data_IF_211792894612
#
_entry.id   IF_211792894612
#
_cell.length_a   1.000
_cell.length_b   1.000
_cell.length_c   1.000
_cell.angle_alpha   90.00
_cell.angle_beta   90.00
_cell.angle_gamma   90.00
#
_symmetry.space_group_name_H-M   'P 1'
#
loop_
_entity.id
_entity.type
_entity.pdbx_description
1 polymer ?
#
# COMPACT_ATOMS: atom_id res chain seq x y z
N UNK A 1 -14.07 52.18 -25.26
CA UNK A 1 -14.27 51.54 -23.72
C UNK A 1 -14.98 50.57 -24.35
N UNK A 2 -14.37 49.01 -23.99
CA UNK A 2 -14.87 48.17 -23.87
C UNK A 2 -14.00 47.65 -22.38
N UNK A 3 -14.94 46.48 -21.80
CA UNK A 3 -14.28 45.96 -20.43
C UNK A 3 -13.73 44.75 -21.12
N UNK A 4 -12.52 44.36 -20.82
CA UNK A 4 -11.93 42.89 -20.64
C UNK A 4 -12.42 42.14 -20.04
N UNK A 5 -12.26 40.75 -20.61
CA UNK A 5 -12.77 39.73 -20.10
C UNK A 5 -11.66 38.69 -20.27
N UNK A 6 -11.24 38.72 -18.47
CA UNK A 6 -10.32 37.86 -18.08
C UNK A 6 -10.65 36.37 -18.33
N UNK A 7 -9.85 36.02 -19.56
CA UNK A 7 -9.78 34.16 -19.55
C UNK A 7 -8.82 33.49 -18.47
N UNK A 8 -9.75 32.99 -17.87
CA UNK A 8 -9.12 32.11 -16.29
C UNK A 8 -7.81 31.21 -17.02
N UNK A 9 -6.70 30.75 -16.36
CA UNK A 9 -6.04 30.58 -16.99
C UNK A 9 -5.77 28.79 -16.86
N UNK A 10 -5.88 28.45 -18.05
CA UNK A 10 -5.87 26.65 -18.55
C UNK A 10 -4.81 26.14 -17.67
N UNK A 11 -4.71 24.72 -17.68
CA UNK A 11 -3.59 23.97 -16.99
C UNK A 11 -3.84 23.23 -15.65
N UNK A 12 -5.02 22.31 -15.29
CA UNK A 12 -4.94 21.24 -14.51
C UNK A 12 -4.85 20.12 -15.29
N UNK A 13 -3.71 19.38 -15.24
CA UNK A 13 -3.55 18.28 -15.61
C UNK A 13 -4.30 16.85 -14.67
N UNK A 14 -6.26 16.78 -14.93
CA UNK A 14 -6.52 16.09 -13.97
C UNK A 14 -5.85 14.48 -14.91
N UNK A 15 -4.90 13.84 -14.24
CA UNK A 15 -4.53 12.36 -14.44
C UNK A 15 -6.31 11.47 -14.18
N UNK A 16 -6.77 11.78 -15.24
CA UNK A 16 -8.28 10.69 -15.41
C UNK A 16 -7.40 9.30 -15.95
N UNK A 17 -7.61 8.42 -15.00
CA UNK A 17 -7.33 7.10 -15.30
C UNK A 17 -8.20 6.53 -16.57
N UNK A 18 -7.85 6.85 -17.41
CA UNK A 18 -8.07 5.66 -18.72
C UNK A 18 -7.45 4.57 -18.93
N UNK A 19 -8.33 3.63 -18.73
CA UNK A 19 -8.39 2.20 -19.47
C UNK A 19 -7.80 2.19 -20.83
N UNK A 20 -6.41 1.97 -20.88
CA UNK A 20 -5.83 1.56 -22.37
C UNK A 20 -5.83 0.16 -22.66
N UNK A 21 -7.06 -0.47 -22.91
CA UNK A 21 -6.80 -2.02 -23.15
C UNK A 21 -5.87 -1.36 -24.64
N UNK A 22 -4.35 -2.11 -24.38
CA UNK A 22 -3.75 -2.12 -25.68
C UNK A 22 -3.71 -3.81 -25.27
N UNK A 23 -4.13 -4.30 -26.98
CA UNK A 23 -4.71 -5.46 -27.32
C UNK A 23 -3.63 -6.45 -27.66
N UNK A 24 -3.76 -7.74 -26.66
CA UNK A 24 -2.75 -8.45 -26.95
C UNK A 24 -2.15 -9.45 -27.91
N UNK A 25 -1.07 -8.82 -28.73
CA UNK A 25 -0.59 -9.89 -29.68
C UNK A 25 0.95 -10.93 -28.59
N UNK A 26 0.18 -11.76 -28.63
CA UNK A 26 0.71 -13.45 -28.55
C UNK A 26 2.48 -13.72 -28.54
N UNK A 27 3.50 -13.58 -27.41
CA UNK A 27 4.05 -14.35 -27.22
C UNK A 27 4.88 -14.24 -25.70
N UNK A 28 5.12 -15.23 -24.99
CA UNK A 28 6.00 -15.20 -23.71
C UNK A 28 5.64 -15.51 -22.51
N UNK A 29 4.99 -16.94 -22.64
CA UNK A 29 4.86 -17.59 -21.56
C UNK A 29 5.88 -18.34 -20.70
N UNK A 30 6.38 -17.21 -19.79
CA UNK A 30 6.90 -17.42 -18.70
C UNK A 30 6.88 -16.77 -17.12
N UNK A 31 5.38 -16.31 -17.05
CA UNK A 31 5.26 -15.89 -15.65
C UNK A 31 3.52 -16.63 -14.81
N UNK A 32 3.44 -18.33 -15.69
CA UNK A 32 2.60 -18.79 -15.32
C UNK A 32 2.34 -19.86 -13.96
N UNK A 33 3.45 -19.98 -13.26
CA UNK A 33 3.45 -20.82 -12.54
C UNK A 33 3.31 -20.66 -11.09
N UNK A 34 3.65 -19.06 -10.46
CA UNK A 34 3.75 -18.59 -9.45
C UNK A 34 1.63 -18.19 -8.86
N UNK A 35 0.91 -18.43 -9.53
CA UNK A 35 -0.25 -17.41 -10.11
C UNK A 35 -0.95 -18.61 -9.68
N UNK A 36 -0.78 -19.88 -10.86
CA UNK A 36 -1.60 -21.13 -10.34
C UNK A 36 -1.70 -21.93 -9.12
N UNK A 37 -0.47 -21.89 -8.54
CA UNK A 37 0.00 -22.47 -7.40
C UNK A 37 -0.53 -21.78 -6.74
N UNK A 38 -1.11 -20.40 -6.31
CA UNK A 38 -1.51 -19.58 -5.14
C UNK A 38 -2.75 -20.13 -5.39
N UNK A 39 -3.96 -19.94 -6.67
CA UNK A 39 -5.32 -20.23 -7.11
C UNK A 39 -5.48 -22.33 -6.29
N UNK A 40 -4.55 -22.86 -6.82
CA UNK A 40 -4.48 -23.99 -5.81
C UNK A 40 -4.60 -24.13 -4.38
N UNK A 41 -3.58 -23.38 -3.96
CA UNK A 41 -3.16 -23.61 -2.55
C UNK A 41 -4.62 -22.47 -1.97
N UNK A 42 -5.24 -21.39 -2.52
CA UNK A 42 -6.74 -20.79 -2.03
C UNK A 42 -7.67 -22.48 -2.27
N UNK A 43 -7.43 -23.06 -3.10
CA UNK A 43 -8.69 -23.62 -3.28
C UNK A 43 -8.82 -24.98 -2.04
N UNK A 44 -7.62 -25.45 -2.07
CA UNK A 44 -7.48 -26.53 -1.12
C UNK A 44 -7.53 -25.96 0.52
N UNK A 45 -7.48 -24.57 0.85
CA UNK A 45 -7.32 -23.92 2.21
C UNK A 45 -8.97 -24.05 1.99
N UNK A 46 -9.90 -23.77 1.33
CA UNK A 46 -11.11 -23.54 1.10
C UNK A 46 -11.92 -25.17 1.64
N UNK A 47 -11.12 -26.24 1.18
CA UNK A 47 -11.30 -27.36 1.53
C UNK A 47 -11.12 -27.77 2.99
N UNK A 48 -10.03 -26.91 3.56
CA UNK A 48 -9.92 -27.37 4.49
C UNK A 48 -10.39 -26.90 6.05
N UNK A 49 -11.32 -25.82 5.35
CA UNK A 49 -11.66 -24.55 6.23
C UNK A 49 -13.36 -24.88 6.22
N UNK A 50 -13.28 -25.66 5.35
CA UNK A 50 -15.01 -26.21 5.18
C UNK A 50 -14.99 -27.46 5.78
N UNK A 51 -13.86 -28.60 6.03
CA UNK A 51 -14.16 -29.41 6.98
C UNK A 51 -13.94 -29.05 8.30
N UNK A 52 -13.31 -28.21 8.67
CA UNK A 52 -13.73 -27.51 9.93
C UNK A 52 -14.28 -26.89 10.76
N UNK A 53 -15.03 -26.46 9.46
CA UNK A 53 -16.40 -25.55 9.15
C UNK A 53 -17.67 -26.79 10.23
N UNK A 54 -17.47 -27.61 8.95
CA UNK A 54 -18.80 -29.01 9.60
C UNK A 54 -18.22 -29.74 10.86
N UNK A 55 -16.76 -29.47 11.25
CA UNK A 55 -16.28 -29.95 12.82
C UNK A 55 -16.40 -29.24 13.57
N UNK A 56 -17.18 -27.64 13.72
CA UNK A 56 -17.32 -26.78 14.60
C UNK A 56 -18.30 -26.81 15.34
N UNK A 57 -18.43 -26.49 16.80
CA UNK A 57 -19.47 -27.10 17.65
C UNK A 57 -20.91 -25.74 18.40
N UNK A 58 -20.03 -24.21 17.72
CA UNK A 58 -20.19 -23.13 17.83
C UNK A 58 -20.85 -23.03 16.54
N UNK A 59 -22.44 -21.90 16.47
CA UNK A 59 -22.51 -21.20 15.17
C UNK A 59 -21.53 -19.96 14.85
N UNK A 60 -20.93 -19.50 15.90
CA UNK A 60 -19.73 -18.45 15.76
C UNK A 60 -18.85 -18.75 15.37
N UNK A 61 -17.89 -20.24 15.47
CA UNK A 61 -17.19 -20.66 15.23
C UNK A 61 -17.11 -21.17 13.49
N UNK A 62 -18.70 -21.56 13.05
CA UNK A 62 -18.81 -22.06 11.69
C UNK A 62 -18.87 -20.53 10.62
N UNK A 63 -19.27 -19.56 11.67
CA UNK A 63 -19.28 -18.33 10.78
C UNK A 63 -18.01 -17.98 10.56
N UNK A 64 -16.64 -18.03 11.71
CA UNK A 64 -15.49 -17.22 11.38
C UNK A 64 -14.95 -17.67 10.14
N UNK A 65 -15.43 -19.37 9.84
CA UNK A 65 -15.04 -20.39 8.57
C UNK A 65 -15.28 -19.87 7.81
N UNK A 66 -16.56 -19.53 7.83
CA UNK A 66 -17.70 -19.08 6.49
C UNK A 66 -16.88 -17.96 5.60
N UNK A 67 -16.77 -16.76 6.26
CA UNK A 67 -15.80 -15.37 6.59
C UNK A 67 -14.44 -15.48 6.09
N UNK A 68 -13.56 -16.63 6.23
CA UNK A 68 -12.67 -17.04 5.81
C UNK A 68 -12.55 -17.40 4.16
N UNK A 69 -13.37 -18.31 3.98
CA UNK A 69 -13.56 -18.95 2.76
C UNK A 69 -14.04 -17.99 1.61
N UNK A 70 -14.95 -16.93 2.26
CA UNK A 70 -16.04 -16.29 1.32
C UNK A 70 -14.78 -15.25 0.68
N UNK A 71 -13.62 -14.65 1.74
CA UNK A 71 -12.99 -13.83 1.84
C UNK A 71 -11.97 -14.28 0.08
N UNK A 72 -11.80 -15.46 0.45
CA UNK A 72 -10.59 -16.18 -0.51
C UNK A 72 -11.70 -16.93 -1.94
N UNK A 73 -12.81 -17.16 -1.89
CA UNK A 73 -13.83 -16.52 -3.35
C UNK A 73 -13.48 -15.44 -3.59
N UNK A 74 -13.75 -14.07 -2.87
CA UNK A 74 -14.09 -13.07 -3.08
C UNK A 74 -12.85 -12.57 -4.24
N UNK A 75 -11.60 -12.82 -3.67
CA UNK A 75 -9.92 -12.77 -4.25
C UNK A 75 -10.21 -13.21 -5.41
N UNK A 76 -10.94 -14.39 -5.69
CA UNK A 76 -10.38 -15.24 -7.07
C UNK A 76 -11.92 -14.53 -7.70
N UNK A 77 -13.09 -14.63 -7.07
CA UNK A 77 -13.86 -14.07 -8.63
C UNK A 77 -14.09 -12.41 -8.73
N UNK A 78 -12.41 -11.04 -7.89
CA UNK A 78 -12.50 -10.17 -8.24
C UNK A 78 -11.00 -10.26 -9.26
N UNK A 79 -10.60 -11.17 -9.24
CA UNK A 79 -9.22 -11.60 -10.19
C UNK A 79 -7.99 -10.95 -9.63
N UNK A 80 -8.23 -10.68 -8.32
CA UNK A 80 -7.16 -10.00 -7.08
C UNK A 80 -5.69 -11.14 -6.93
N UNK A 81 -5.38 -12.29 -7.38
CA UNK A 81 -4.71 -13.51 -7.20
C UNK A 81 -3.07 -12.34 -6.85
N UNK A 82 -3.21 -11.62 -8.39
CA UNK A 82 -1.60 -11.30 -8.07
C UNK A 82 -1.40 -10.07 -7.31
N UNK A 83 -2.81 -9.05 -7.08
CA UNK A 83 -2.23 -8.33 -6.10
C UNK A 83 -2.19 -9.00 -4.64
N UNK A 84 -2.73 -9.88 -4.24
CA UNK A 84 -2.72 -10.79 -3.22
C UNK A 84 -1.49 -11.73 -3.15
N UNK A 85 -0.64 -12.09 -4.14
CA UNK A 85 0.41 -12.69 -4.03
C UNK A 85 1.78 -11.88 -4.21
N UNK A 86 1.49 -10.38 -4.44
CA UNK A 86 2.57 -9.74 -4.01
C UNK A 86 2.41 -8.70 -2.68
N UNK A 87 1.17 -8.80 -1.88
CA UNK A 87 1.32 -8.42 -0.65
C UNK A 87 1.59 -9.21 -0.02
N UNK A 88 1.43 -10.90 -0.14
CA UNK A 88 2.33 -11.93 0.31
C UNK A 88 3.84 -11.88 0.62
N UNK A 89 4.05 -11.41 -0.92
CA UNK A 89 5.65 -11.00 -0.79
C UNK A 89 6.36 -9.91 0.05
N UNK A 90 5.37 -8.85 0.13
CA UNK A 90 5.43 -7.74 0.57
C UNK A 90 5.73 -8.26 2.19
N UNK A 91 5.00 -9.24 2.82
CA UNK A 91 5.00 -9.77 4.41
C UNK A 91 6.62 -10.21 4.45
N UNK A 92 7.11 -10.90 3.37
CA UNK A 92 7.98 -11.93 3.51
C UNK A 92 9.24 -11.03 3.74
N UNK A 93 9.44 -9.64 2.86
CA UNK A 93 10.26 -8.69 3.05
C UNK A 93 9.79 -7.68 4.00
N UNK A 94 9.32 -7.80 4.82
CA UNK A 94 8.40 -6.94 5.71
C UNK A 94 8.77 -5.42 5.14
N UNK A 95 8.11 -5.39 3.98
CA UNK A 95 8.34 -3.84 3.49
C UNK A 95 7.15 -2.87 4.26
N UNK A 96 7.04 -1.97 4.29
CA UNK A 96 6.14 -0.61 4.61
C UNK A 96 4.75 -1.36 4.04
N UNK A 97 3.93 -0.66 5.40
CA UNK A 97 2.04 -1.04 5.72
C UNK A 97 2.22 -0.22 3.67
N UNK A 98 0.97 -1.19 3.31
CA UNK A 98 0.26 -0.91 1.61
C UNK A 98 -0.11 0.07 1.73
N UNK A 99 0.19 1.02 0.65
CA UNK A 99 -0.71 1.97 0.55
C UNK A 99 -1.54 2.41 -0.82
N UNK A 100 -2.75 2.74 -1.05
CA UNK A 100 -3.55 2.62 -2.26
C UNK A 100 -3.22 3.87 -2.98
N UNK A 101 -2.91 4.81 -2.41
CA UNK A 101 -2.84 6.20 -3.31
C UNK A 101 -1.53 7.05 -3.01
N UNK A 102 -1.01 7.95 -3.33
CA UNK A 102 -0.01 9.06 -2.32
C UNK A 102 -0.82 10.43 -3.51
N UNK A 103 -0.85 11.77 -2.12
CA UNK A 103 -1.22 12.67 -3.02
C UNK A 103 -0.14 14.28 -2.17
N UNK A 104 -0.20 14.89 -2.90
CA UNK A 104 1.12 16.26 -2.78
C UNK A 104 0.29 16.67 -1.77
N UNK A 105 -1.10 17.09 -1.43
CA UNK A 105 -1.75 18.06 -0.23
C UNK A 105 -3.07 17.37 -0.06
N UNK A 106 -3.51 18.10 1.06
CA UNK A 106 -4.63 17.54 2.11
C UNK A 106 -6.03 18.17 1.25
N UNK A 107 -5.56 18.79 -0.06
CA UNK A 107 -7.36 19.21 -0.94
C UNK A 107 -7.46 18.04 -1.82
N UNK A 108 -5.83 17.67 -2.91
CA UNK A 108 -6.06 16.53 -3.10
C UNK A 108 -6.68 15.45 -2.69
N UNK A 109 -6.11 15.02 -1.90
CA UNK A 109 -6.45 13.55 -1.11
C UNK A 109 -7.95 13.95 -1.06
N UNK A 110 -8.32 14.92 -0.27
CA UNK A 110 -9.95 15.42 -0.28
C UNK A 110 -11.00 15.24 -1.27
N UNK A 111 -10.17 16.01 -2.45
CA UNK A 111 -11.44 15.68 -3.33
C UNK A 111 -11.49 14.27 -4.22
N UNK A 112 -10.27 14.05 -3.92
CA UNK A 112 -10.44 12.10 -4.58
C UNK A 112 -11.09 12.00 -3.60
N UNK A 113 -11.08 11.59 -2.32
CA UNK A 113 -11.60 11.17 -1.04
C UNK A 113 -13.51 11.24 -1.41
N UNK A 114 -13.82 12.54 -1.99
CA UNK A 114 -15.22 12.75 -2.12
C UNK A 114 -16.01 12.28 -3.45
N UNK A 115 -14.62 12.62 -4.42
CA UNK A 115 -15.14 12.18 -5.96
C UNK A 115 -15.29 10.83 -6.09
N UNK A 116 -14.88 9.66 -4.61
CA UNK A 116 -14.90 8.21 -4.86
C UNK A 116 -16.19 7.76 -4.81
N UNK A 117 -16.65 6.39 -5.98
CA UNK A 117 -18.10 6.38 -5.55
C UNK A 117 -18.44 5.19 -4.28
N UNK A 118 -17.05 4.57 -4.30
CA UNK A 118 -17.16 3.38 -3.26
C UNK A 118 -15.82 3.71 -2.15
N UNK A 119 -15.44 4.71 -1.66
CA UNK A 119 -13.97 4.74 -1.09
C UNK A 119 -13.60 3.95 -0.41
N UNK A 120 -12.46 2.71 -0.37
CA UNK A 120 -11.95 2.08 0.34
C UNK A 120 -12.01 2.11 1.77
N UNK A 121 -12.56 1.39 2.39
CA UNK A 121 -12.74 1.61 3.94
C UNK A 121 -11.46 1.03 4.40
N UNK A 122 -10.42 1.73 5.41
CA UNK A 122 -9.38 1.16 6.21
C UNK A 122 -8.08 0.70 5.47
N UNK A 123 -8.26 1.23 4.26
CA UNK A 123 -6.85 1.02 3.41
C UNK A 123 -5.98 2.45 3.75
N UNK A 124 -4.93 2.55 3.83
CA UNK A 124 -3.99 3.78 3.81
C UNK A 124 -3.88 4.57 2.78
N UNK A 125 -3.76 5.60 2.59
CA UNK A 125 -3.05 6.44 1.30
C UNK A 125 -2.19 7.46 2.35
N UNK A 126 -1.03 7.85 1.30
CA UNK A 126 -0.12 9.10 1.58
C UNK A 126 -0.61 10.93 1.47
N UNK A 127 -0.37 11.59 2.33
CA UNK A 127 -0.50 12.77 1.80
C UNK A 127 0.71 13.53 2.56
N UNK A 128 1.31 14.15 1.65
CA UNK A 128 2.84 14.78 1.93
C UNK A 128 3.32 13.92 2.53
N UNK A 129 3.52 12.56 1.67
CA UNK A 129 4.11 11.63 2.64
C UNK A 129 3.87 10.80 3.74
N UNK A 130 3.15 11.49 4.70
CA UNK A 130 2.80 10.72 5.75
C UNK A 130 1.20 10.02 5.55
N UNK A 131 1.07 8.92 6.51
CA UNK A 131 -0.10 7.86 6.62
C UNK A 131 -1.22 8.09 7.17
N UNK A 132 -2.32 7.92 6.09
CA UNK A 132 -3.59 8.54 6.52
C UNK A 132 -3.87 7.37 5.89
N UNK A 133 -5.30 6.82 7.30
CA UNK A 133 -6.50 5.83 7.12
C UNK A 133 -7.49 6.39 6.48
N UNK A 134 -8.47 5.66 5.44
CA UNK A 134 -9.67 6.10 4.97
C UNK A 134 -10.53 5.46 5.84
N UNK A 135 -11.18 6.31 6.49
CA UNK A 135 -12.73 6.44 7.08
C UNK A 135 -13.99 6.36 5.75
N UNK A 136 -14.66 5.52 5.92
CA UNK A 136 -15.54 5.81 5.33
C UNK A 136 -17.04 4.87 5.78
N UNK A 137 -18.05 5.70 6.58
CA UNK A 137 -19.11 4.94 6.74
C UNK A 137 -19.87 5.03 5.53
N UNK A 138 -20.80 4.50 4.72
CA UNK A 138 -21.90 4.85 3.95
C UNK A 138 -22.81 5.21 4.51
N UNK A 139 -23.75 4.89 5.68
CA UNK A 139 -24.93 4.86 6.55
C UNK A 139 -25.05 5.98 6.73
N UNK A 140 -23.56 6.87 6.86
CA UNK A 140 -23.42 8.32 7.89
C UNK A 140 -22.97 9.25 6.41
N UNK A 141 -22.90 9.02 5.23
CA UNK A 141 -22.09 9.43 4.51
C UNK A 141 -21.32 10.16 4.59
N UNK A 142 -20.21 9.21 5.46
CA UNK A 142 -19.11 10.20 6.29
C UNK A 142 -17.92 9.54 5.70
N UNK A 143 -17.43 10.44 5.44
CA UNK A 143 -15.71 10.35 4.61
C UNK A 143 -14.67 10.93 5.02
N UNK A 144 -14.10 10.61 5.65
CA UNK A 144 -12.40 10.98 6.53
C UNK A 144 -11.23 10.14 6.20
N UNK A 145 -10.65 11.53 5.97
CA UNK A 145 -8.71 11.38 5.80
C UNK A 145 -8.36 11.09 7.53
N UNK A 146 -7.68 10.30 8.39
CA UNK A 146 -7.40 10.21 9.72
C UNK A 146 -6.33 10.05 9.99
N UNK A 147 -5.16 10.82 10.26
CA UNK A 147 -3.23 10.65 10.01
C UNK A 147 -3.86 8.96 11.32
N UNK A 148 -2.52 8.56 11.12
CA UNK A 148 -2.41 7.15 11.39
C UNK A 148 -0.87 6.99 11.68
N UNK A 149 -0.64 6.74 12.99
CA UNK A 149 0.97 6.39 12.89
C UNK A 149 1.80 5.11 12.91
N UNK A 150 0.93 4.64 11.33
CA UNK A 150 1.65 3.23 11.39
C UNK A 150 2.63 3.23 11.00
N UNK A 151 3.22 4.03 10.08
CA UNK A 151 4.73 4.34 10.22
C UNK A 151 5.80 4.27 10.98
N UNK A 152 5.22 5.21 11.91
CA UNK A 152 6.05 5.75 13.37
C UNK A 152 6.43 4.24 14.32
N UNK A 153 5.44 3.24 14.27
CA UNK A 153 5.59 1.93 14.91
C UNK A 153 6.25 1.00 14.06
N UNK A 154 6.14 1.26 12.87
CA UNK A 154 6.58 0.26 11.91
C UNK A 154 8.41 0.24 11.91
N UNK A 155 8.49 1.71 11.91
CA UNK A 155 10.42 2.08 12.13
C UNK A 155 10.78 1.64 13.29
N UNK A 156 10.06 1.81 14.06
CA UNK A 156 10.64 1.62 15.93
C UNK A 156 10.46 0.42 16.10
N UNK A 157 9.48 -0.45 15.48
CA UNK A 157 9.75 -2.41 15.23
C UNK A 157 11.00 -2.62 14.29
N UNK A 158 11.21 -1.95 13.78
CA UNK A 158 12.92 -2.18 12.75
C UNK A 158 14.06 -1.91 14.04
N UNK A 159 13.68 -1.00 14.07
CA UNK A 159 15.03 -0.18 15.54
C UNK A 159 14.73 -1.40 16.36
N UNK A 160 13.85 -1.95 17.24
CA UNK A 160 14.21 -2.85 18.37
C UNK A 160 15.14 -4.46 17.37
N UNK A 161 14.82 -4.60 16.02
CA UNK A 161 14.88 -5.49 15.77
C UNK A 161 16.48 -5.54 15.20
N UNK A 162 17.35 -4.42 15.44
CA UNK A 162 18.51 -3.83 14.86
C UNK A 162 18.15 -3.39 13.49
N UNK A 163 18.80 -2.29 12.97
CA UNK A 163 18.80 -2.30 11.76
C UNK A 163 19.86 -2.39 10.94
N UNK A 164 19.73 -3.22 9.53
CA UNK A 164 20.80 -3.72 8.78
C UNK A 164 21.79 -2.74 8.41
N UNK A 165 22.79 -3.05 8.28
CA UNK A 165 23.90 -1.83 7.41
C UNK A 165 23.61 -0.94 6.28
N UNK A 166 24.06 -0.09 6.46
CA UNK A 166 23.32 0.73 5.08
C UNK A 166 23.71 0.47 3.76
N UNK A 167 23.36 0.13 2.82
CA UNK A 167 23.29 0.08 1.10
C UNK A 167 24.24 1.09 0.76
N UNK A 168 24.02 2.55 1.38
CA UNK A 168 24.54 3.31 0.81
C UNK A 168 24.78 4.78 1.68
N UNK A 169 25.38 5.34 1.65
CA UNK A 169 25.80 7.00 2.34
C UNK A 169 25.80 7.82 1.62
N UNK A 170 25.34 8.79 2.16
CA UNK A 170 24.54 9.88 0.92
C UNK A 170 25.12 11.56 2.31
N UNK A 171 25.56 12.72 1.71
CA UNK A 171 25.82 13.84 1.70
C UNK A 171 24.56 14.57 2.04
N UNK A 172 23.53 14.57 1.25
CA UNK A 172 22.70 15.37 0.97
C UNK A 172 21.29 14.70 0.51
N UNK A 173 20.53 15.01 0.73
CA UNK A 173 19.29 14.57 0.33
C UNK A 173 18.95 14.33 -1.04
N UNK A 174 19.24 15.26 -2.05
CA UNK A 174 19.18 15.61 -3.31
C UNK A 174 20.18 13.84 -4.05
N UNK A 175 20.82 14.35 -3.24
CA UNK A 175 21.51 13.12 -3.90
C UNK A 175 21.48 11.30 -3.62
N UNK A 176 20.74 11.11 -2.59
CA UNK A 176 19.72 10.00 -2.29
C UNK A 176 19.05 9.90 -3.24
N UNK A 177 18.19 11.26 -3.45
CA UNK A 177 16.81 10.74 -4.31
C UNK A 177 17.43 10.51 -5.80
N UNK A 178 18.72 11.42 -6.14
CA UNK A 178 18.97 11.21 -7.35
C UNK A 178 19.40 9.24 -7.50
N UNK A 179 20.36 8.93 -6.63
CA UNK A 179 20.51 7.43 -6.74
C UNK A 179 19.37 6.79 -6.86
N UNK A 180 18.15 6.87 -5.67
CA UNK A 180 16.98 6.33 -5.74
C UNK A 180 16.05 6.29 -7.43
N UNK A 181 15.88 7.26 -7.73
CA UNK A 181 15.41 7.47 -9.27
C UNK A 181 16.30 6.81 -10.25
N UNK A 182 17.60 5.99 -9.90
CA UNK A 182 18.67 5.69 -11.05
C UNK A 182 18.57 4.20 -10.88
N UNK A 183 17.54 3.52 -9.56
CA UNK A 183 17.71 2.09 -9.69
C UNK A 183 16.60 1.65 -10.46
N UNK A 184 17.33 0.57 -11.43
CA UNK A 184 16.36 0.27 -12.38
C UNK A 184 15.06 -0.76 -11.75
N UNK A 185 15.36 -1.22 -10.92
CA UNK A 185 14.35 -1.93 -10.03
C UNK A 185 14.30 -1.34 -8.80
N UNK A 186 13.23 -0.64 -8.42
CA UNK A 186 13.90 -0.29 -6.82
C UNK A 186 13.70 -1.36 -5.36
N UNK A 187 14.59 -1.45 -4.64
CA UNK A 187 14.50 -2.02 -3.26
C UNK A 187 13.30 -2.21 -2.84
N UNK A 188 12.34 -3.20 -2.70
CA UNK A 188 11.18 -3.21 -1.58
C UNK A 188 11.76 -2.64 -0.49
N UNK A 189 12.58 -2.78 0.28
CA UNK A 189 12.97 -2.05 1.47
C UNK A 189 14.52 -1.83 1.67
N UNK A 190 15.24 -0.86 1.47
CA UNK A 190 16.78 -0.60 2.22
C UNK A 190 16.95 0.55 2.75
N UNK A 191 17.83 0.53 3.89
CA UNK A 191 18.67 1.44 4.35
C UNK A 191 19.89 2.13 4.00
N UNK A 192 20.03 3.47 4.02
CA UNK A 192 20.63 4.26 4.05
C UNK A 192 21.04 5.38 4.85
N UNK A 193 22.40 5.94 4.57
CA UNK A 193 22.41 7.37 5.40
C UNK A 193 22.48 7.97 4.75
N UNK A 194 21.64 9.32 5.23
CA UNK A 194 21.48 10.82 4.21
C UNK A 194 22.65 11.66 5.41
N UNK A 195 23.10 11.99 5.40
CA UNK A 195 23.80 13.26 6.13
C UNK A 195 24.34 12.85 7.76
N UNK A 196 24.43 11.77 7.43
CA UNK A 196 24.36 10.82 9.49
C UNK A 196 23.53 10.33 9.54
N UNK A 197 22.35 10.96 9.52
CA UNK A 197 21.25 10.08 9.99
C UNK A 197 20.66 8.89 8.87
N UNK A 198 20.27 7.77 9.58
CA UNK A 198 19.63 6.83 9.21
C UNK A 198 18.68 6.95 7.96
N UNK A 199 17.97 6.30 6.97
CA UNK A 199 16.86 6.82 6.50
C UNK A 199 16.27 5.40 5.71
N UNK A 200 15.11 4.86 6.06
CA UNK A 200 14.11 4.12 4.95
C UNK A 200 13.98 4.23 3.96
N UNK A 201 14.58 3.31 2.50
CA UNK A 201 14.40 3.71 1.24
C UNK A 201 13.28 2.56 1.17
N UNK A 202 12.02 3.01 0.87
CA UNK A 202 10.48 1.85 0.33
C UNK A 202 10.13 2.30 -0.62
N UNK A 203 9.94 1.45 -1.40
CA UNK A 203 8.92 1.05 -2.58
C UNK A 203 7.62 0.41 -2.29
N UNK A 204 6.76 1.85 -2.61
CA UNK A 204 5.25 1.52 -2.54
C UNK A 204 4.81 0.86 -3.98
N UNK A 205 5.09 -0.59 -4.34
CA UNK A 205 5.54 -1.35 -5.22
C UNK A 205 3.62 -1.05 -6.08
N UNK A 206 2.58 -1.14 -5.55
CA UNK A 206 1.08 -0.79 -5.70
C UNK A 206 0.83 0.44 -6.51
N UNK A 207 1.37 1.47 -6.15
CA UNK A 207 1.50 2.80 -6.25
C UNK A 207 2.53 2.94 -7.48
N UNK A 208 3.81 2.31 -7.26
CA UNK A 208 4.96 2.96 -8.11
C UNK A 208 6.08 3.69 -7.13
N UNK A 209 5.59 4.17 -6.26
CA UNK A 209 6.43 5.11 -5.47
C UNK A 209 7.43 5.09 -4.30
N UNK A 210 8.81 5.45 -5.06
CA UNK A 210 10.05 5.44 -4.13
C UNK A 210 9.89 6.96 -3.03
N UNK A 211 10.04 5.99 -1.61
CA UNK A 211 9.74 7.18 -0.59
C UNK A 211 10.93 6.69 0.44
N UNK A 212 11.31 8.18 1.07
CA UNK A 212 12.79 7.80 1.93
C UNK A 212 11.90 8.63 3.66
N UNK A 213 12.43 7.67 4.27
CA UNK A 213 11.48 8.00 5.59
C UNK A 213 12.64 7.58 6.72
N UNK A 214 12.83 9.10 7.20
CA UNK A 214 13.97 9.32 8.46
C UNK A 214 13.38 8.35 9.72
N UNK A 215 14.53 7.71 10.34
CA UNK A 215 14.08 6.99 11.12
C UNK A 215 13.94 8.14 12.65
N UNK A 216 14.54 9.05 12.51
CA UNK A 216 13.93 9.89 13.52
C UNK A 216 12.48 10.21 13.62
N UNK A 217 11.47 9.46 12.85
CA UNK A 217 9.78 9.42 12.56
C UNK A 217 9.40 8.70 13.77
N UNK A 218 10.45 7.54 13.99
CA UNK A 218 9.95 6.05 15.17
C UNK A 218 9.41 6.92 16.24
N UNK A 219 8.19 6.41 16.14
CA UNK A 219 7.54 6.84 17.67
C UNK A 219 8.13 6.22 18.89
N UNK A 220 8.17 7.22 20.07
CA UNK A 220 8.72 6.83 21.22
C UNK A 220 8.04 4.93 22.01
N UNK A 221 8.89 4.20 21.65
CA UNK A 221 8.23 2.63 21.91
C UNK A 221 8.05 3.02 23.93
N UNK A 222 6.53 2.98 24.10
CA UNK A 222 6.34 2.73 25.71
C UNK A 222 6.98 1.84 25.93
N UNK A 223 8.02 1.34 26.64
CA UNK A 223 8.57 0.04 27.51
C UNK A 223 7.43 -0.58 28.13
N UNK A 224 6.97 -1.46 27.94
CA UNK A 224 6.24 -2.29 28.60
C UNK A 224 7.18 -2.61 29.58
N UNK A 225 6.52 -1.90 30.93
CA UNK A 225 7.29 -2.05 32.48
C UNK A 225 6.72 -3.93 32.60
N UNK A 226 7.52 -4.67 33.25
CA UNK A 226 7.76 -6.20 33.18
C UNK A 226 6.52 -6.41 34.50
#
# INVERSE_FOLDING_TARGET
>A
MHPGVHEPPTSTRIWTYRFRKKGARRQGLHGGGSTMKLGGLALETQELLGQQREAAHSAEEKERFLVAMDALKFIAATGQFQDFEDYRKSLDTHAPPLVLAAFGTREEAEAWLNGHPKPPHLAYVLIASAYHVVMHVPELNHRRLISHPVLEFYLAEMIREGIPAPMATFHTQEEARTWLEHQPEPPRQVFIHIGGEPHLVAYHHRIGLRAMYPLSMAAPLKQADE
#
